data_IF_680864338724
#
_entry.id   IF_680864338724
#
_cell.length_a   1.000
_cell.length_b   1.000
_cell.length_c   1.000
_cell.angle_alpha   90.00
_cell.angle_beta   90.00
_cell.angle_gamma   90.00
#
_symmetry.space_group_name_H-M   'P 1'
#
loop_
_entity.id
_entity.type
_entity.pdbx_description
1 polymer ?
#
# COMPACT_ATOMS: atom_id res chain seq x y z
N UNK A 1 -23.25 10.87 -7.93
CA UNK A 1 -23.16 10.38 -6.14
C UNK A 1 -21.74 10.32 -5.61
N UNK A 2 -21.74 10.78 -4.27
CA UNK A 2 -20.52 11.03 -3.59
C UNK A 2 -20.16 10.31 -2.38
N UNK A 3 -19.24 9.68 -1.98
CA UNK A 3 -19.14 9.51 -0.88
C UNK A 3 -18.06 9.80 -0.03
N UNK A 4 -18.49 10.28 1.40
CA UNK A 4 -17.75 11.09 2.17
C UNK A 4 -17.21 9.98 3.15
N UNK A 5 -16.27 10.52 4.03
CA UNK A 5 -15.83 9.30 5.26
C UNK A 5 -15.79 11.13 6.07
N UNK A 6 -16.66 10.58 7.58
CA UNK A 6 -16.46 11.58 8.89
C UNK A 6 -16.09 10.60 9.75
N UNK A 7 -14.62 11.28 10.55
CA UNK A 7 -14.06 11.29 11.50
C UNK A 7 -13.88 11.61 12.77
N UNK A 8 -13.12 11.06 13.92
CA UNK A 8 -13.35 11.84 14.92
C UNK A 8 -14.88 12.13 15.60
N UNK A 9 -15.75 11.16 15.62
CA UNK A 9 -17.03 10.89 15.91
C UNK A 9 -17.16 10.09 17.42
N UNK A 10 -17.91 10.99 18.07
CA UNK A 10 -18.60 10.38 19.60
C UNK A 10 -18.96 8.85 19.48
N UNK A 11 -18.57 8.10 20.11
CA UNK A 11 -19.12 6.96 20.30
C UNK A 11 -20.95 6.73 20.93
N UNK A 12 -21.53 8.00 21.00
CA UNK A 12 -22.57 7.95 21.12
C UNK A 12 -23.47 8.70 19.89
N UNK A 13 -22.17 8.69 18.79
CA UNK A 13 -23.42 9.24 17.60
C UNK A 13 -24.19 7.97 16.70
N UNK A 14 -25.39 8.23 16.45
CA UNK A 14 -26.07 7.38 15.68
C UNK A 14 -26.35 7.88 14.02
N UNK A 15 -26.68 6.83 13.60
CA UNK A 15 -26.43 7.28 11.97
C UNK A 15 -27.62 8.53 11.94
N UNK A 16 -28.86 8.31 12.50
CA UNK A 16 -29.77 9.53 12.65
C UNK A 16 -29.35 10.56 12.64
N UNK A 17 -28.57 10.61 13.58
CA UNK A 17 -27.99 12.28 13.81
C UNK A 17 -26.56 12.50 13.09
N UNK A 18 -26.37 11.73 12.23
CA UNK A 18 -25.37 12.33 11.11
C UNK A 18 -26.43 12.21 9.73
N UNK A 19 -26.80 11.53 9.75
CA UNK A 19 -27.98 11.81 8.65
C UNK A 19 -28.84 13.05 8.65
N UNK A 20 -29.06 13.74 9.79
CA UNK A 20 -29.74 14.68 10.11
C UNK A 20 -28.78 16.05 9.71
N UNK A 21 -27.68 16.05 10.60
CA UNK A 21 -26.56 17.20 10.07
C UNK A 21 -26.63 17.04 8.60
N UNK A 22 -26.31 15.57 7.70
CA UNK A 22 -25.70 16.36 6.41
C UNK A 22 -26.90 16.72 5.54
N UNK A 23 -27.91 15.63 6.12
CA UNK A 23 -29.52 16.65 5.77
C UNK A 23 -29.56 17.77 5.33
N UNK A 24 -29.23 18.82 6.01
CA UNK A 24 -28.91 20.29 6.17
C UNK A 24 -28.08 20.57 4.60
N UNK A 25 -27.37 19.86 4.22
CA UNK A 25 -26.16 20.36 2.69
C UNK A 25 -26.87 20.16 1.89
N UNK A 26 -27.54 18.59 1.69
CA UNK A 26 -28.05 18.11 0.44
C UNK A 26 -29.30 16.18 1.39
N UNK A 27 -29.39 15.94 0.08
CA UNK A 27 -29.76 14.53 0.05
C UNK A 27 -28.92 13.75 0.52
N UNK A 28 -28.95 12.89 1.70
CA UNK A 28 -28.31 11.86 1.81
C UNK A 28 -28.68 10.31 1.50
N UNK A 29 -28.05 9.66 0.94
CA UNK A 29 -28.33 8.51 -0.12
C UNK A 29 -28.68 7.32 0.78
N UNK A 30 -27.21 6.59 1.92
CA UNK A 30 -26.80 6.20 2.36
C UNK A 30 -25.79 6.38 3.57
N UNK A 31 -25.73 5.77 4.61
CA UNK A 31 -25.33 5.80 5.96
C UNK A 31 -24.90 5.02 6.62
N UNK A 32 -22.94 4.66 6.60
CA UNK A 32 -22.54 3.22 7.34
C UNK A 32 -21.51 3.83 8.29
N UNK A 33 -22.04 2.64 9.61
CA UNK A 33 -20.57 2.96 10.73
C UNK A 33 -19.37 2.49 9.72
N UNK A 34 -18.18 3.17 9.81
CA UNK A 34 -16.82 2.39 9.21
C UNK A 34 -16.65 1.60 10.10
N UNK A 35 -16.18 0.65 10.10
CA UNK A 35 -15.07 -0.96 10.47
C UNK A 35 -13.95 -0.23 11.04
N UNK A 36 -13.94 0.15 12.61
CA UNK A 36 -12.99 0.23 13.58
C UNK A 36 -11.32 -0.33 13.27
N UNK A 37 -10.20 0.49 12.62
CA UNK A 37 -9.25 0.11 12.04
C UNK A 37 -8.19 0.31 13.25
N UNK A 38 -8.16 -0.87 14.23
CA UNK A 38 -6.98 -0.54 15.23
C UNK A 38 -6.85 -0.52 16.56
N UNK A 39 -6.21 -1.19 17.73
CA UNK A 39 -6.79 -1.65 19.00
C UNK A 39 -6.71 -0.43 19.79
N UNK A 40 -6.45 0.57 19.72
CA UNK A 40 -6.66 1.88 21.18
C UNK A 40 -7.20 2.90 20.55
N UNK A 41 -8.57 2.96 21.48
CA UNK A 41 -9.87 3.63 21.59
C UNK A 41 -9.98 4.45 20.84
N UNK A 42 -11.45 4.15 20.49
CA UNK A 42 -12.56 5.03 21.12
C UNK A 42 -13.04 6.53 20.20
N UNK A 43 -12.72 6.28 18.86
CA UNK A 43 -13.43 7.28 17.88
C UNK A 43 -13.74 6.33 16.78
N UNK A 44 -15.55 6.50 16.76
CA UNK A 44 -16.08 5.75 15.63
C UNK A 44 -15.89 6.67 14.30
N UNK A 45 -16.03 6.33 13.52
CA UNK A 45 -15.96 6.79 11.95
C UNK A 45 -17.06 6.23 11.18
N UNK A 46 -17.43 7.34 10.31
CA UNK A 46 -19.15 6.89 9.36
C UNK A 46 -18.36 7.09 8.12
N UNK A 47 -19.23 6.58 7.23
CA UNK A 47 -19.60 6.84 5.85
C UNK A 47 -20.73 7.39 5.23
N UNK A 48 -20.83 8.34 4.97
CA UNK A 48 -22.02 9.44 4.38
C UNK A 48 -22.18 9.19 2.70
N UNK A 49 -23.25 8.43 2.54
CA UNK A 49 -23.49 8.79 0.53
C UNK A 49 -24.52 10.29 0.51
N UNK A 50 -23.28 10.77 -0.14
CA UNK A 50 -24.41 12.09 -0.98
C UNK A 50 -25.23 12.05 -2.33
N UNK A 51 -26.24 12.32 -2.55
CA UNK A 51 -27.30 12.34 -3.81
C UNK A 51 -26.00 12.79 -5.08
N UNK A 52 -25.77 14.18 -4.91
CA UNK A 52 -24.57 15.01 -5.57
C UNK A 52 -23.11 14.95 -5.11
N UNK A 53 -22.40 15.20 -6.04
CA UNK A 53 -21.25 15.92 -5.60
C UNK A 53 -21.33 17.60 -5.08
N UNK A 54 -21.55 18.46 -5.31
CA UNK A 54 -22.25 19.35 -4.97
C UNK A 54 -22.81 19.63 -3.64
N UNK A 55 -23.43 18.58 -3.50
CA UNK A 55 -24.21 18.59 -1.86
C UNK A 55 -22.75 17.79 -0.50
N UNK A 56 -21.83 17.18 -1.62
CA UNK A 56 -20.99 17.26 -0.62
C UNK A 56 -20.01 17.53 -0.89
N UNK A 57 -19.64 18.24 -1.36
CA UNK A 57 -18.50 19.49 -1.22
C UNK A 57 -19.02 20.65 -0.03
N UNK A 58 -19.97 20.87 -0.30
CA UNK A 58 -21.13 21.36 0.75
C UNK A 58 -20.62 21.35 1.81
N UNK A 59 -21.02 19.86 2.03
CA UNK A 59 -21.23 19.20 3.73
C UNK A 59 -19.66 19.15 3.95
N UNK A 60 -18.39 18.60 2.94
CA UNK A 60 -17.18 18.90 3.25
C UNK A 60 -16.76 20.49 4.19
N UNK A 61 -17.22 21.77 3.37
CA UNK A 61 -17.04 22.47 3.75
C UNK A 61 -17.78 23.28 4.85
N UNK A 62 -18.75 22.77 4.82
CA UNK A 62 -19.63 23.15 6.06
C UNK A 62 -19.71 22.38 7.52
N UNK A 63 -19.47 21.53 7.19
CA UNK A 63 -19.51 20.39 8.56
C UNK A 63 -18.23 20.53 8.84
N UNK A 64 -17.22 20.32 8.08
CA UNK A 64 -15.69 20.06 8.52
C UNK A 64 -15.42 20.71 9.76
N UNK A 65 -15.08 20.32 11.06
CA UNK A 65 -14.44 20.93 11.94
C UNK A 65 -15.60 21.42 12.78
N UNK A 66 -17.06 21.13 12.43
CA UNK A 66 -17.77 21.41 13.26
C UNK A 66 -18.32 20.48 14.57
N UNK A 67 -18.67 20.99 15.44
CA UNK A 67 -18.89 20.27 16.99
C UNK A 67 -19.94 19.22 16.99
N UNK A 68 -19.61 18.27 16.32
CA UNK A 68 -21.27 17.19 17.43
C UNK A 68 -20.57 16.46 18.21
N UNK A 69 -21.59 16.77 19.41
CA UNK A 69 -21.72 15.81 20.35
C UNK A 69 -20.65 16.42 21.48
N UNK A 70 -19.77 17.56 21.25
CA UNK A 70 -18.75 17.79 21.86
C UNK A 70 -17.56 17.58 21.13
N UNK A 71 -17.56 16.79 19.92
CA UNK A 71 -16.56 16.81 19.06
C UNK A 71 -16.36 16.97 17.95
N UNK A 72 -14.99 17.67 17.49
CA UNK A 72 -15.08 18.34 15.91
C UNK A 72 -14.96 17.26 15.24
N UNK A 73 -16.32 17.19 14.68
CA UNK A 73 -15.86 16.10 12.98
C UNK A 73 -15.06 16.71 11.89
N UNK A 74 -14.54 15.49 11.19
CA UNK A 74 -13.50 15.50 10.56
C UNK A 74 -14.32 14.72 9.22
N UNK A 75 -14.23 15.76 8.23
CA UNK A 75 -15.38 15.02 7.08
C UNK A 75 -13.64 15.29 5.95
N UNK A 76 -14.21 14.23 5.43
CA UNK A 76 -12.71 14.01 4.17
C UNK A 76 -13.92 13.43 2.60
N UNK A 77 -13.30 13.74 1.69
CA UNK A 77 -14.24 12.79 0.50
C UNK A 77 -13.26 11.79 0.52
N UNK A 78 -14.54 10.53 0.61
CA UNK A 78 -14.01 9.05 0.50
C UNK A 78 -14.14 8.74 -0.63
N UNK A 79 -12.77 8.58 -1.42
CA UNK A 79 -12.92 8.64 -2.61
C UNK A 79 -13.59 7.20 -3.09
N UNK A 80 -14.12 7.16 -3.74
CA UNK A 80 -15.66 6.07 -4.13
C UNK A 80 -14.40 5.47 -5.27
N UNK A 81 -13.82 4.53 -4.83
CA UNK A 81 -13.13 3.28 -5.29
C UNK A 81 -14.52 2.82 -5.93
N UNK A 82 -14.53 3.25 -7.43
CA UNK A 82 -14.79 2.14 -8.51
C UNK A 82 -13.91 0.71 -8.05
N UNK A 83 -14.80 -0.33 -8.69
CA UNK A 83 -13.83 -1.36 -8.64
C UNK A 83 -12.75 -1.28 -9.70
N UNK A 84 -11.72 -0.14 -9.48
CA UNK A 84 -10.91 0.27 -10.66
C UNK A 84 -9.74 -0.41 -9.51
N UNK A 85 -8.79 -1.42 -10.19
CA UNK A 85 -7.56 -1.34 -9.52
C UNK A 85 -6.55 0.27 -9.88
N UNK A 86 -6.19 0.68 -8.38
CA UNK A 86 -4.85 1.24 -7.86
C UNK A 86 -4.86 1.90 -9.34
N UNK A 87 -4.91 3.18 -8.94
CA UNK A 87 -4.11 4.37 -9.88
C UNK A 87 -3.76 5.08 -8.20
N UNK A 88 -2.31 5.08 -8.88
CA UNK A 88 -1.56 5.57 -8.35
C UNK A 88 -0.23 6.10 -8.80
N UNK A 89 0.08 7.15 -9.68
CA UNK A 89 0.89 7.93 -10.29
C UNK A 89 1.13 7.22 -12.23
N UNK A 90 0.60 8.86 -12.60
CA UNK A 90 1.17 9.12 -14.26
C UNK A 90 2.42 9.79 -14.18
N UNK A 91 3.31 8.84 -14.35
CA UNK A 91 4.97 9.07 -15.02
C UNK A 91 5.16 8.18 -16.46
N UNK A 92 4.63 8.15 -17.22
CA UNK A 92 5.21 7.20 -18.39
C UNK A 92 6.90 7.61 -18.97
N UNK A 93 7.38 6.20 -18.31
CA UNK A 93 7.73 4.67 -18.91
C UNK A 93 9.11 5.48 -20.15
N UNK A 94 10.43 4.38 -20.20
CA UNK A 94 9.97 3.02 -20.68
C UNK A 94 10.64 2.07 -20.22
N UNK A 95 9.52 0.51 -20.42
CA UNK A 95 9.75 -0.87 -20.22
C UNK A 95 11.13 -0.99 -19.40
N UNK A 96 10.47 -1.84 -18.49
CA UNK A 96 10.73 -2.92 -17.74
C UNK A 96 10.15 -3.66 -16.53
N UNK A 97 9.59 -5.07 -16.80
CA UNK A 97 8.38 -5.55 -15.69
C UNK A 97 8.70 -5.51 -14.13
N UNK A 98 8.89 -4.86 -13.39
CA UNK A 98 9.12 -4.78 -11.87
C UNK A 98 8.67 -3.43 -11.31
N UNK A 99 7.75 -3.13 -10.67
CA UNK A 99 7.53 -2.31 -9.63
C UNK A 99 7.56 -2.62 -8.22
N UNK A 100 8.45 -2.07 -6.99
CA UNK A 100 8.19 -2.17 -6.03
C UNK A 100 7.14 -1.70 -5.44
N UNK A 101 6.33 -2.89 -4.66
CA UNK A 101 4.98 -2.61 -4.25
C UNK A 101 5.24 -2.47 -2.94
N UNK A 102 6.30 -2.68 -2.10
CA UNK A 102 6.54 -2.89 -0.87
C UNK A 102 7.83 -2.51 -0.52
N UNK A 103 8.60 -1.99 0.97
CA UNK A 103 9.90 -2.42 1.47
C UNK A 103 9.52 -2.46 2.73
N UNK A 104 10.62 -2.90 3.57
CA UNK A 104 10.76 -3.33 4.80
C UNK A 104 12.17 -3.29 5.37
N UNK A 105 12.19 -2.18 6.18
CA UNK A 105 13.49 -2.39 6.98
C UNK A 105 13.37 -3.40 7.75
N UNK A 106 14.29 -4.29 8.19
CA UNK A 106 13.81 -4.93 9.45
C UNK A 106 15.28 -4.89 10.20
N UNK A 107 16.01 -5.48 11.39
CA UNK A 107 17.17 -5.24 11.78
C UNK A 107 18.42 -5.97 10.84
N UNK A 108 18.24 -6.67 10.82
CA UNK A 108 19.37 -7.47 9.73
C UNK A 108 19.49 -7.79 8.46
N UNK A 109 18.03 -7.28 7.78
CA UNK A 109 17.45 -7.35 6.28
C UNK A 109 17.03 -6.05 6.11
N UNK A 110 16.86 -5.84 4.41
CA UNK A 110 15.97 -5.27 3.72
C UNK A 110 15.31 -5.92 2.88
N UNK A 111 13.97 -5.99 2.82
CA UNK A 111 12.81 -7.05 2.27
C UNK A 111 11.74 -5.53 1.10
N UNK A 112 12.33 -6.36 -0.04
CA UNK A 112 11.54 -5.56 -1.25
C UNK A 112 10.66 -6.72 -1.96
N UNK A 113 9.37 -6.21 -1.72
CA UNK A 113 8.05 -6.89 -2.65
C UNK A 113 7.91 -6.13 -4.24
N UNK A 114 8.38 -6.67 -5.35
CA UNK A 114 8.31 -6.32 -6.28
C UNK A 114 6.92 -6.98 -7.12
N UNK A 115 6.05 -6.41 -7.84
CA UNK A 115 5.01 -6.63 -8.63
C UNK A 115 5.68 -6.82 -10.06
N UNK A 116 5.54 -7.93 -10.80
CA UNK A 116 5.60 -8.69 -12.03
C UNK A 116 4.29 -8.37 -12.78
N UNK A 117 4.12 -8.28 -13.86
CA UNK A 117 3.07 -8.67 -14.63
C UNK A 117 2.41 -10.02 -14.66
N UNK A 118 3.17 -11.02 -14.12
CA UNK A 118 2.42 -12.40 -13.83
C UNK A 118 2.91 -12.96 -12.56
N UNK A 119 3.30 -12.23 -11.32
CA UNK A 119 4.00 -12.69 -10.43
C UNK A 119 4.38 -11.76 -9.54
N UNK A 120 4.40 -11.90 -7.92
CA UNK A 120 5.20 -11.02 -7.17
C UNK A 120 6.67 -11.94 -6.75
N UNK A 121 7.27 -11.29 -6.66
CA UNK A 121 8.73 -11.64 -6.17
C UNK A 121 8.88 -11.09 -5.04
N UNK A 122 9.38 -11.42 -3.81
CA UNK A 122 10.06 -10.99 -2.88
C UNK A 122 11.62 -10.86 -2.50
N UNK A 123 12.45 -9.87 -2.76
CA UNK A 123 13.83 -9.92 -2.69
C UNK A 123 14.47 -9.52 -1.34
N UNK A 124 14.91 -10.37 -0.45
CA UNK A 124 15.31 -10.10 0.65
C UNK A 124 16.85 -9.97 0.54
N UNK A 125 17.64 -8.56 1.14
CA UNK A 125 19.18 -8.38 1.20
C UNK A 125 19.17 -8.26 2.61
N UNK A 126 19.61 -9.29 3.39
CA UNK A 126 20.74 -8.94 4.78
C UNK A 126 21.72 -8.43 4.46
N UNK A 127 22.22 -7.42 5.44
CA UNK A 127 22.80 -7.10 6.09
C UNK A 127 24.14 -7.96 6.46
N UNK A 128 25.29 -7.48 5.86
CA UNK A 128 26.50 -7.89 6.45
C UNK A 128 26.49 -7.94 7.90
N UNK A 129 27.23 -9.33 8.23
CA UNK A 129 27.73 -9.49 9.87
C UNK A 129 28.63 -8.41 10.46
N UNK A 130 28.50 -7.97 11.42
CA UNK A 130 29.61 -6.94 12.34
C UNK A 130 31.12 -8.00 12.15
N UNK A 131 31.30 -9.50 12.15
CA UNK A 131 32.09 -10.16 12.09
C UNK A 131 32.86 -10.72 10.87
N UNK A 132 31.91 -10.46 9.60
CA UNK A 132 31.99 -10.79 8.50
C UNK A 132 31.20 -9.82 7.37
N UNK A 133 32.16 -8.34 7.39
CA UNK A 133 31.37 -7.00 6.75
C UNK A 133 31.38 -6.91 5.18
N UNK A 134 32.01 -7.95 4.80
CA UNK A 134 31.97 -8.30 3.32
C UNK A 134 31.29 -9.51 2.96
N UNK A 135 30.22 -9.68 3.99
CA UNK A 135 29.35 -11.11 3.28
C UNK A 135 27.93 -10.45 3.02
N UNK A 136 27.45 -10.16 1.83
CA UNK A 136 25.80 -9.58 1.40
C UNK A 136 25.30 -10.98 1.08
N UNK A 137 24.23 -11.24 1.89
CA UNK A 137 23.46 -12.28 1.42
C UNK A 137 21.83 -11.84 0.88
N UNK A 138 21.92 -12.56 -0.71
CA UNK A 138 20.49 -12.01 -1.32
C UNK A 138 19.15 -13.19 -1.32
N UNK A 139 18.36 -13.17 -1.04
CA UNK A 139 17.33 -14.04 -1.61
C UNK A 139 16.19 -13.33 -2.07
N UNK A 140 15.69 -14.28 -2.84
CA UNK A 140 14.37 -13.91 -3.77
C UNK A 140 13.30 -15.20 -4.04
N UNK A 141 12.55 -15.25 -3.60
CA UNK A 141 11.27 -15.79 -3.67
C UNK A 141 9.71 -15.40 -4.41
N UNK A 142 9.16 -16.12 -5.48
CA UNK A 142 8.04 -15.79 -5.85
C UNK A 142 6.96 -16.66 -5.09
N UNK A 143 5.51 -15.70 -5.26
CA UNK A 143 4.56 -16.11 -4.90
C UNK A 143 3.80 -16.92 -5.19
N UNK A 144 4.53 -17.54 -6.48
CA UNK A 144 3.64 -18.91 -7.60
C UNK A 144 4.81 -19.74 -7.60
N UNK A 145 5.31 -20.42 -6.41
CA UNK A 145 5.74 -21.77 -6.47
C UNK A 145 6.63 -21.41 -5.25
N UNK A 146 7.58 -22.47 -5.27
CA UNK A 146 8.80 -22.99 -3.93
C UNK A 146 9.80 -22.50 -4.41
N UNK A 147 10.34 -21.51 -5.16
CA UNK A 147 11.18 -21.43 -6.09
C UNK A 147 11.79 -20.29 -5.28
N UNK A 148 12.51 -20.54 -4.04
CA UNK A 148 13.22 -19.83 -3.24
C UNK A 148 15.14 -19.69 -3.99
N UNK A 149 15.81 -18.59 -4.73
CA UNK A 149 16.92 -18.50 -5.07
C UNK A 149 17.76 -17.41 -4.16
N UNK A 150 18.80 -18.06 -3.72
CA UNK A 150 19.96 -16.98 -2.39
C UNK A 150 20.84 -17.30 -3.46
N UNK A 151 21.59 -16.03 -3.09
CA UNK A 151 23.10 -15.75 -3.62
C UNK A 151 23.92 -15.42 -2.44
N UNK A 152 25.39 -15.42 -1.67
CA UNK A 152 25.75 -14.95 -0.65
C UNK A 152 27.29 -14.64 -1.93
N UNK A 153 27.26 -13.43 -1.59
CA UNK A 153 28.76 -12.40 -2.33
C UNK A 153 29.69 -11.83 -1.44
N UNK A 154 30.50 -11.39 -2.16
CA UNK A 154 31.60 -10.14 -1.31
C UNK A 154 30.56 -8.66 -0.86
N UNK A 155 30.01 -8.69 -2.21
CA UNK A 155 29.45 -6.94 -2.25
C UNK A 155 27.64 -7.49 -2.46
N UNK A 156 27.10 -6.31 -2.53
CA UNK A 156 25.65 -6.37 -2.40
C UNK A 156 24.93 -6.37 -3.81
N UNK A 157 25.96 -6.10 -5.07
CA UNK A 157 25.55 -6.16 -6.44
C UNK A 157 26.05 -7.77 -6.86
N UNK A 158 27.16 -7.66 -6.29
CA UNK A 158 27.69 -9.35 -6.98
C UNK A 158 26.34 -10.13 -6.60
N UNK A 159 25.61 -10.29 -5.05
CA UNK A 159 24.81 -11.04 -4.68
C UNK A 159 23.15 -10.99 -5.11
N UNK A 160 23.48 -9.96 -5.61
CA UNK A 160 22.27 -9.63 -6.40
C UNK A 160 22.28 -9.99 -8.43
N UNK A 161 23.33 -9.97 -8.14
CA UNK A 161 23.57 -10.84 -9.79
C UNK A 161 23.97 -12.50 -9.66
N UNK A 162 24.02 -13.08 -8.56
CA UNK A 162 24.35 -14.19 -8.24
C UNK A 162 22.56 -14.85 -8.24
N UNK A 163 21.93 -14.05 -7.37
CA UNK A 163 20.25 -14.68 -7.38
C UNK A 163 19.84 -14.66 -8.95
N UNK A 164 19.93 -13.35 -9.49
CA UNK A 164 19.51 -13.34 -10.78
C UNK A 164 20.41 -14.49 -11.89
N UNK A 165 21.56 -14.82 -11.72
CA UNK A 165 21.76 -15.89 -12.32
C UNK A 165 21.39 -17.20 -11.94
N UNK A 166 21.40 -17.30 -10.82
CA UNK A 166 20.64 -18.80 -10.36
C UNK A 166 19.29 -19.17 -10.40
N UNK A 167 18.36 -17.58 -10.41
CA UNK A 167 17.04 -17.43 -11.29
C UNK A 167 17.12 -18.22 -12.76
N UNK A 168 17.69 -17.36 -13.77
CA UNK A 168 17.73 -18.02 -14.76
C UNK A 168 18.17 -19.28 -15.23
N UNK A 169 19.10 -19.98 -13.80
CA UNK A 169 19.26 -21.53 -14.18
C UNK A 169 17.91 -22.35 -13.31
N UNK A 170 17.03 -21.95 -12.94
CA UNK A 170 15.74 -22.34 -12.64
C UNK A 170 15.18 -23.40 -13.72
N UNK A 171 15.07 -24.67 -13.36
CA UNK A 171 14.14 -25.43 -14.15
C UNK A 171 12.88 -24.74 -14.50
N UNK A 172 12.73 -25.06 -16.17
CA UNK A 172 11.13 -24.32 -16.45
C UNK A 172 10.06 -24.98 -15.23
N UNK A 173 9.99 -26.00 -15.02
CA UNK A 173 9.06 -26.65 -14.14
C UNK A 173 8.58 -26.08 -12.97
N UNK A 174 9.84 -24.92 -12.42
CA UNK A 174 9.69 -24.35 -10.96
C UNK A 174 8.85 -23.25 -10.83
N UNK A 175 8.16 -22.90 -12.34
CA UNK A 175 6.78 -21.72 -12.58
C UNK A 175 7.76 -20.87 -12.06
N UNK A 176 9.33 -20.37 -12.44
CA UNK A 176 9.59 -19.10 -12.11
C UNK A 176 9.06 -18.08 -13.40
N UNK A 177 8.60 -16.96 -12.83
CA UNK A 177 8.33 -16.04 -14.07
C UNK A 177 9.31 -15.73 -14.60
N UNK A 178 8.84 -15.01 -15.97
CA UNK A 178 10.66 -14.43 -16.49
C UNK A 178 10.78 -13.06 -16.51
N UNK A 179 11.71 -12.55 -15.15
CA UNK A 179 11.94 -11.66 -14.73
C UNK A 179 13.09 -11.18 -15.52
N UNK A 180 12.69 -9.45 -15.33
CA UNK A 180 13.76 -8.73 -16.03
C UNK A 180 14.62 -8.48 -14.84
N UNK A 181 15.61 -9.45 -14.48
CA UNK A 181 16.80 -9.15 -13.40
C UNK A 181 17.55 -7.72 -13.75
N UNK A 182 18.73 -7.34 -14.56
CA UNK A 182 18.59 -5.98 -14.59
C UNK A 182 17.72 -4.59 -14.29
N UNK A 183 16.44 -4.81 -14.63
CA UNK A 183 15.51 -3.50 -14.44
C UNK A 183 15.32 -3.79 -12.54
N UNK A 184 15.58 -5.13 -12.13
CA UNK A 184 15.21 -5.00 -10.44
C UNK A 184 16.17 -4.71 -9.63
N UNK A 185 17.78 -4.82 -10.70
CA UNK A 185 18.94 -4.37 -10.30
C UNK A 185 18.63 -2.60 -10.31
N UNK A 186 18.60 -2.01 -11.16
CA UNK A 186 18.33 -0.97 -10.72
C UNK A 186 17.31 -0.04 -10.64
N UNK A 187 16.28 -0.42 -10.29
CA UNK A 187 15.37 -0.13 -9.48
C UNK A 187 15.38 -0.07 -7.57
N UNK A 188 16.87 -1.29 -7.65
CA UNK A 188 16.83 -1.74 -6.37
C UNK A 188 18.05 -0.52 -5.38
N UNK A 189 18.96 -0.54 -6.56
CA UNK A 189 19.65 0.39 -6.99
C UNK A 189 19.60 1.99 -6.66
N UNK A 190 18.04 2.27 -6.97
CA UNK A 190 17.16 3.98 -6.66
C UNK A 190 17.06 3.87 -5.65
N UNK A 191 16.48 2.63 -4.80
CA UNK A 191 16.19 2.92 -3.31
C UNK A 191 17.47 3.46 -2.19
N UNK A 192 17.23 4.49 -2.18
CA UNK A 192 18.18 5.46 -0.87
C UNK A 192 17.81 4.15 0.45
N UNK A 193 18.73 3.37 1.29
CA UNK A 193 18.34 2.76 2.00
C UNK A 193 18.28 4.20 3.53
N UNK A 194 17.03 4.64 3.73
CA UNK A 194 16.37 5.44 4.78
C UNK A 194 16.60 4.73 6.09
#
# INVERSE_FOLDING_TARGET
MSKLYVSNLSQTTSLASLRQAFAACGEVIDVEMAPERGAYHSTSAAYVRMSTNAAAERAAANLHGTLLLGRSMVITHAHEEEPKGRKRDKGAEPVSNARITQQYRERMSMTYELSCHSARLTVRIFFPDPESPSRWRVEARTDRGESVVEATEGSRELALRGVAEAWGSLPTSASAPELDWPAIATALKAVRAV
#
